data_IF_334172886260
#
_entry.id   IF_334172886260
#
_cell.length_a   1.000
_cell.length_b   1.000
_cell.length_c   1.000
_cell.angle_alpha   90.00
_cell.angle_beta   90.00
_cell.angle_gamma   90.00
#
_symmetry.space_group_name_H-M   'P 1'
#
loop_
_entity.id
_entity.type
_entity.pdbx_description
1 polymer ?
#
# COMPACT_ATOMS: atom_id res chain seq x y z
N UNK A 1 -12.64 -2.41 13.16
CA UNK A 1 -12.40 -2.14 11.73
C UNK A 1 -11.02 -1.70 11.68
N UNK A 2 -9.38 -2.59 12.34
CA UNK A 2 -8.51 -2.00 12.55
C UNK A 2 -8.14 -0.85 11.35
N UNK A 3 -7.59 0.23 11.74
CA UNK A 3 -6.99 0.90 10.66
C UNK A 3 -5.80 0.76 11.34
N UNK A 4 -4.58 1.04 10.22
CA UNK A 4 -3.51 0.80 10.64
C UNK A 4 -2.49 2.26 9.67
N UNK A 5 -1.61 2.21 10.31
CA UNK A 5 -0.59 4.13 9.77
C UNK A 5 0.78 3.26 9.56
N UNK A 6 1.26 4.00 8.38
CA UNK A 6 2.96 2.93 8.14
C UNK A 6 3.29 3.91 6.90
N UNK A 7 4.98 4.22 6.99
CA UNK A 7 5.69 4.71 5.71
C UNK A 7 5.69 3.61 4.62
N UNK A 8 5.49 3.95 3.30
CA UNK A 8 5.87 2.58 2.30
C UNK A 8 6.56 3.53 1.98
N UNK A 9 8.22 2.57 1.95
CA UNK A 9 9.63 3.15 1.37
C UNK A 9 9.89 1.98 0.33
N UNK A 10 9.40 2.81 -1.15
CA UNK A 10 10.23 1.42 -2.00
C UNK A 10 11.14 2.19 -3.13
N UNK A 11 11.02 1.34 -4.07
CA UNK A 11 11.79 2.17 -5.46
C UNK A 11 10.98 3.31 -6.26
N UNK A 12 9.61 3.33 -5.79
CA UNK A 12 9.10 4.70 -6.26
C UNK A 12 9.13 5.54 -5.27
N UNK A 13 9.85 5.53 -4.05
CA UNK A 13 10.08 6.71 -3.10
C UNK A 13 9.75 6.18 -2.02
N UNK A 14 9.22 7.29 -1.02
CA UNK A 14 8.68 7.59 0.26
C UNK A 14 7.41 7.95 -0.05
N UNK A 15 6.24 7.63 0.89
CA UNK A 15 4.96 7.90 0.50
C UNK A 15 4.49 7.38 1.85
N UNK A 16 3.26 8.41 2.82
CA UNK A 16 2.56 7.64 3.43
C UNK A 16 1.54 7.53 3.75
N UNK A 17 1.26 6.12 4.11
CA UNK A 17 -0.18 5.23 4.06
C UNK A 17 -1.72 6.32 4.66
N UNK A 18 -2.19 6.61 4.30
CA UNK A 18 -3.25 7.25 4.28
C UNK A 18 -4.27 6.31 3.68
N UNK A 19 -5.46 6.22 4.84
CA UNK A 19 -6.70 5.69 5.03
C UNK A 19 -6.39 3.87 5.01
N UNK A 20 -5.32 3.67 5.28
CA UNK A 20 -5.03 2.16 5.94
C UNK A 20 -6.22 1.57 6.55
N UNK A 21 -6.76 0.59 6.04
CA UNK A 21 -7.57 -0.69 6.51
C UNK A 21 -7.44 -1.52 7.02
N UNK A 22 -7.79 -2.85 7.65
CA UNK A 22 -7.75 -4.01 7.77
C UNK A 22 -8.79 -4.73 7.47
N UNK A 23 -9.34 -5.68 7.05
CA UNK A 23 -10.73 -6.45 6.66
C UNK A 23 -10.36 -7.87 6.53
N UNK A 24 -10.39 -8.63 7.96
CA UNK A 24 -9.51 -9.90 8.38
C UNK A 24 -8.31 -9.98 7.43
N UNK A 25 -7.95 -10.80 6.64
CA UNK A 25 -6.84 -10.66 6.15
C UNK A 25 -6.30 -9.90 4.56
N UNK A 26 -7.59 -8.86 4.24
CA UNK A 26 -7.11 -8.31 3.33
C UNK A 26 -6.95 -6.71 4.01
N UNK A 27 -5.44 -6.10 3.38
CA UNK A 27 -4.80 -4.48 4.26
C UNK A 27 -5.71 -4.17 2.42
N UNK A 28 -6.01 -2.68 3.09
CA UNK A 28 -6.64 -1.98 1.71
C UNK A 28 -5.56 -0.09 1.84
N UNK A 29 -5.32 -0.10 1.39
CA UNK A 29 -4.32 1.56 1.58
C UNK A 29 -4.39 2.47 0.64
N UNK A 30 -3.90 3.60 1.26
CA UNK A 30 -4.04 4.76 -0.14
C UNK A 30 -2.21 5.51 0.44
N UNK A 31 -1.43 5.53 -1.03
CA UNK A 31 -0.38 6.13 -0.69
C UNK A 31 -0.13 7.81 -1.60
N UNK A 32 -0.78 8.77 -0.99
CA UNK A 32 -0.47 10.34 -1.58
C UNK A 32 1.16 10.79 -1.75
N UNK A 33 1.51 10.68 -2.55
CA UNK A 33 2.80 11.55 -2.85
C UNK A 33 2.24 12.82 -3.15
N UNK A 34 2.70 13.67 -2.32
CA UNK A 34 2.60 15.36 -2.91
C UNK A 34 3.36 16.03 -3.58
N UNK A 35 4.22 16.09 -3.55
CA UNK A 35 5.40 16.12 -4.16
C UNK A 35 6.54 15.43 -4.99
N UNK A 36 7.06 15.94 -6.17
CA UNK A 36 6.64 16.89 -6.93
C UNK A 36 5.66 17.08 -7.69
N UNK A 37 4.84 15.97 -8.40
CA UNK A 37 4.05 15.89 -8.69
C UNK A 37 2.84 15.04 -7.65
N UNK A 38 1.35 15.53 -7.51
CA UNK A 38 0.63 14.91 -6.56
C UNK A 38 0.16 13.67 -7.50
N UNK A 39 0.30 11.89 -6.79
CA UNK A 39 -0.26 11.03 -7.11
C UNK A 39 -0.95 10.44 -5.98
N UNK A 40 -2.14 9.94 -6.42
CA UNK A 40 -2.36 9.04 -5.37
C UNK A 40 -2.57 7.22 -5.62
N UNK A 41 -1.96 6.27 -5.31
CA UNK A 41 -1.53 5.00 -5.40
C UNK A 41 -2.53 4.40 -4.48
N UNK A 42 -3.17 3.20 -5.04
CA UNK A 42 -4.15 2.44 -4.25
C UNK A 42 -3.30 1.39 -3.98
N UNK A 43 -3.31 0.59 -2.41
CA UNK A 43 -2.67 -0.34 -2.43
C UNK A 43 -3.74 -1.38 -1.94
N UNK A 44 -3.72 -2.66 -2.65
CA UNK A 44 -4.55 -3.71 -1.44
C UNK A 44 -3.59 -5.02 -1.94
N UNK A 45 -3.01 -5.44 -0.47
CA UNK A 45 -2.65 -6.91 -0.26
C UNK A 45 -3.57 -7.99 0.83
N UNK A 46 -3.24 -8.57 0.90
CA UNK A 46 -3.70 -9.99 1.43
C UNK A 46 -2.50 -10.56 2.16
N UNK A 47 -3.08 -10.95 3.67
CA UNK A 47 -1.92 -11.15 4.68
C UNK A 47 -2.04 -12.82 4.73
N UNK A 48 -0.98 -13.74 4.47
CA UNK A 48 -1.07 -14.89 5.01
C UNK A 48 -0.24 -15.37 5.80
N UNK A 49 -0.70 -14.96 6.94
CA UNK A 49 0.64 -15.46 8.15
C UNK A 49 1.26 -14.40 8.47
N UNK A 50 2.49 -14.86 7.45
CA UNK A 50 3.57 -13.75 7.77
C UNK A 50 3.99 -12.93 6.36
N UNK A 51 3.12 -14.17 5.56
CA UNK A 51 3.40 -13.56 4.36
C UNK A 51 2.12 -12.53 3.56
N UNK A 52 2.88 -11.23 2.83
CA UNK A 52 1.42 -10.31 2.35
C UNK A 52 2.00 -10.45 1.29
N UNK A 53 0.81 -10.51 0.16
CA UNK A 53 0.65 -10.51 -0.95
C UNK A 53 -0.45 -9.39 -1.55
N UNK A 54 0.03 -8.46 -2.65
CA UNK A 54 -1.19 -7.44 -2.78
C UNK A 54 -0.43 -6.87 -4.09
N UNK A 55 -0.80 -5.83 -4.84
CA UNK A 55 -1.33 -5.06 -5.80
C UNK A 55 -1.14 -3.79 -5.41
N UNK A 56 0.23 -2.52 -5.59
CA UNK A 56 -0.05 -1.29 -5.83
C UNK A 56 -0.86 -0.89 -7.42
N UNK A 57 -1.57 0.08 -7.38
CA UNK A 57 -2.22 0.08 -8.57
C UNK A 57 -1.54 2.19 -8.31
N UNK A 58 -0.99 2.34 -9.53
CA UNK A 58 -0.40 3.72 -9.67
C UNK A 58 -1.02 4.33 -10.34
N UNK A 59 -1.92 4.53 -10.26
CA UNK A 59 -2.69 5.22 -11.14
C UNK A 59 -2.84 4.90 -12.76
N UNK A 60 -2.52 6.51 -13.82
CA UNK A 60 -1.73 5.85 -14.73
C UNK A 60 -0.79 5.06 -15.50
N UNK A 61 -0.02 5.03 -14.37
CA UNK A 61 1.24 4.05 -14.47
C UNK A 61 1.13 2.57 -14.42
N UNK A 62 -0.41 1.62 -14.24
CA UNK A 62 -0.46 0.93 -13.73
C UNK A 62 -0.58 0.28 -12.64
N UNK A 63 -1.12 -1.22 -12.43
CA UNK A 63 -0.88 -1.81 -11.15
C UNK A 63 0.69 -2.78 -11.32
N UNK A 64 0.87 -3.00 -10.08
CA UNK A 64 2.54 -3.90 -9.87
C UNK A 64 2.42 -4.55 -8.81
N UNK A 65 2.35 -5.94 -8.92
CA UNK A 65 2.69 -6.77 -7.45
C UNK A 65 3.72 -6.28 -6.56
N UNK A 66 3.02 -6.28 -5.39
CA UNK A 66 4.16 -5.79 -4.21
C UNK A 66 3.60 -7.10 -3.49
N UNK A 67 4.85 -7.59 -2.97
CA UNK A 67 5.36 -8.26 -1.65
C UNK A 67 5.88 -7.75 -0.62
N UNK A 68 5.26 -8.75 0.60
CA UNK A 68 5.94 -8.09 1.96
C UNK A 68 5.86 -9.69 2.85
N UNK A 69 6.59 -9.27 3.64
CA UNK A 69 6.61 -10.24 4.92
C UNK A 69 6.74 -9.14 6.26
N UNK A 70 5.85 -9.86 7.46
CA UNK A 70 5.54 -8.97 8.37
C UNK A 70 6.96 -9.08 9.20
N UNK A 71 7.67 -8.34 9.80
CA UNK A 71 8.99 -8.01 10.73
C UNK A 71 8.35 -7.62 11.95
#
# INVERSE_FOLDING_TARGET
GDSFTGSFNGGLGSAEITDGKVSGDTLSWTLDISVPMPMTLTCEATVDGDSLNGTVTAGVFGSFPITGTRA
#
